data_IF_662944440696
#
_entry.id   IF_662944440696
#
_cell.length_a   1.000
_cell.length_b   1.000
_cell.length_c   1.000
_cell.angle_alpha   90.00
_cell.angle_beta   90.00
_cell.angle_gamma   90.00
#
_symmetry.space_group_name_H-M   'P 1'
#
loop_
_entity.id
_entity.type
_entity.pdbx_description
1 polymer ?
#
# COMPACT_ATOMS: atom_id res chain seq x y z
N UNK A 1 14.10 -2.77 -0.82
CA UNK A 1 12.65 -2.41 -0.44
C UNK A 1 11.67 -1.39 0.09
N UNK A 2 11.34 -0.65 -0.80
CA UNK A 2 11.04 1.15 -0.14
C UNK A 2 9.69 1.14 1.16
N UNK A 3 9.55 -0.44 0.92
CA UNK A 3 8.09 -0.32 2.50
C UNK A 3 8.52 -0.95 3.49
N UNK A 4 9.55 -1.78 2.83
CA UNK A 4 10.32 -2.42 4.40
C UNK A 4 11.48 -1.23 5.10
N UNK A 5 12.14 -0.70 4.19
CA UNK A 5 13.06 0.92 4.87
C UNK A 5 11.58 1.67 5.37
N UNK A 6 10.23 1.95 5.10
CA UNK A 6 9.42 3.07 5.21
C UNK A 6 9.46 3.70 4.59
N UNK A 7 10.34 3.82 3.14
CA UNK A 7 10.09 5.26 2.54
C UNK A 7 9.24 5.38 1.26
N UNK A 8 9.08 6.99 1.00
CA UNK A 8 8.24 6.86 -0.22
C UNK A 8 6.96 7.34 -0.29
N UNK A 9 6.41 7.26 0.75
CA UNK A 9 5.12 7.95 0.54
C UNK A 9 4.94 9.41 0.03
N UNK A 10 3.80 9.66 -0.29
CA UNK A 10 3.24 11.21 -0.23
C UNK A 10 2.70 11.32 0.87
N UNK A 11 3.05 12.16 1.34
CA UNK A 11 2.76 13.10 3.00
C UNK A 11 2.63 11.75 3.99
N UNK A 12 3.38 11.10 3.97
CA UNK A 12 3.83 10.47 5.26
C UNK A 12 5.24 10.20 5.47
N UNK A 13 5.35 10.30 6.47
CA UNK A 13 6.74 10.42 7.42
C UNK A 13 7.64 9.24 7.32
N UNK A 14 9.12 9.34 6.88
CA UNK A 14 9.51 7.75 6.94
C UNK A 14 9.40 7.00 8.02
N UNK A 15 8.65 5.50 7.92
CA UNK A 15 8.74 5.20 9.30
C UNK A 15 9.56 3.80 9.24
N UNK A 16 10.97 3.03 8.98
CA UNK A 16 11.53 2.16 8.75
C UNK A 16 10.48 0.83 9.59
N UNK A 17 11.02 -0.56 9.24
CA UNK A 17 10.30 -1.79 9.97
C UNK A 17 11.03 -1.92 11.06
N UNK A 18 10.65 -2.63 11.93
CA UNK A 18 11.38 -2.92 13.16
C UNK A 18 12.60 -4.15 12.74
N UNK A 19 12.05 -4.73 12.09
CA UNK A 19 13.07 -5.92 11.05
C UNK A 19 13.87 -5.46 10.66
N UNK A 20 14.18 -4.45 9.38
CA UNK A 20 15.02 -3.67 8.97
C UNK A 20 15.91 -2.60 9.66
N UNK A 21 15.07 -2.19 11.04
CA UNK A 21 16.07 -1.18 12.29
C UNK A 21 17.18 -2.83 12.72
N UNK A 22 16.48 -3.86 13.17
CA UNK A 22 17.47 -4.61 13.36
C UNK A 22 18.18 -5.58 12.08
N UNK A 23 18.22 -5.21 11.36
CA UNK A 23 19.43 -5.86 10.14
C UNK A 23 18.73 -7.21 9.65
N UNK A 24 17.37 -7.46 10.05
CA UNK A 24 17.26 -9.03 9.62
C UNK A 24 16.82 -8.49 7.71
N UNK A 25 17.85 -8.90 6.80
CA UNK A 25 17.73 -9.22 5.74
C UNK A 25 16.63 -9.97 4.89
N UNK A 26 16.80 -9.71 3.63
CA UNK A 26 15.06 -10.47 2.82
C UNK A 26 15.38 -12.22 3.06
N UNK A 27 16.22 -12.73 2.82
CA UNK A 27 16.80 -14.00 3.06
C UNK A 27 16.40 -14.68 4.40
N UNK A 28 16.16 -13.85 5.81
CA UNK A 28 15.80 -13.73 6.94
C UNK A 28 14.61 -14.60 6.73
N UNK A 29 13.42 -14.51 5.48
CA UNK A 29 12.20 -14.84 5.32
C UNK A 29 11.81 -15.33 4.32
N UNK A 30 12.77 -14.88 3.02
CA UNK A 30 12.39 -15.49 1.96
C UNK A 30 13.54 -16.41 1.27
N UNK A 31 13.36 -17.61 2.13
CA UNK A 31 14.32 -18.94 2.17
C UNK A 31 13.38 -19.78 1.59
N UNK A 32 12.61 -20.45 1.50
CA UNK A 32 11.89 -21.32 0.81
C UNK A 32 12.14 -21.15 -0.95
N UNK A 33 12.66 -22.48 -0.99
CA UNK A 33 12.03 -22.33 -2.68
C UNK A 33 10.36 -22.54 -3.17
N UNK A 34 10.54 -21.78 -4.53
CA UNK A 34 9.54 -21.96 -5.33
C UNK A 34 9.55 -22.38 -6.54
N UNK A 35 9.31 -22.53 -7.31
CA UNK A 35 9.26 -23.19 -9.09
C UNK A 35 8.34 -22.16 -8.97
N UNK A 36 8.11 -20.93 -10.03
CA UNK A 36 7.53 -19.80 -10.83
C UNK A 36 7.71 -20.09 -12.47
N UNK A 37 6.61 -19.68 -13.13
CA UNK A 37 7.01 -19.71 -14.66
C UNK A 37 6.61 -18.17 -14.91
N UNK A 38 7.84 -17.93 -15.24
CA UNK A 38 8.16 -16.40 -15.77
C UNK A 38 8.42 -16.27 -17.18
N UNK A 39 7.62 -15.73 -18.15
CA UNK A 39 8.01 -15.11 -19.16
C UNK A 39 7.70 -16.86 -20.29
N UNK A 40 7.51 -17.89 -20.17
CA UNK A 40 6.87 -19.30 -20.51
C UNK A 40 8.20 -19.96 -19.82
N UNK A 41 9.21 -19.48 -18.98
CA UNK A 41 10.54 -20.43 -18.68
C UNK A 41 10.37 -21.04 -16.99
N UNK A 42 10.82 -21.85 -17.13
CA UNK A 42 10.57 -22.40 -14.91
C UNK A 42 11.78 -22.13 -13.83
N UNK A 43 11.37 -21.09 -13.71
CA UNK A 43 12.84 -20.86 -12.50
C UNK A 43 12.49 -20.23 -11.18
N UNK A 44 13.43 -21.24 -10.56
CA UNK A 44 13.18 -21.41 -8.83
C UNK A 44 13.71 -19.57 -7.99
N UNK A 45 12.67 -20.08 -7.30
CA UNK A 45 12.62 -18.74 -6.71
C UNK A 45 12.73 -18.80 -5.11
N UNK A 46 12.67 -17.77 -4.24
CA UNK A 46 12.95 -18.11 -2.94
C UNK A 46 11.85 -17.07 -1.92
N UNK A 47 10.61 -17.46 -1.55
CA UNK A 47 9.53 -17.26 -1.18
C UNK A 47 9.54 -17.14 0.23
N UNK A 48 8.98 -16.06 0.52
CA UNK A 48 8.84 -16.17 2.69
C UNK A 48 7.22 -17.37 2.89
N UNK A 49 7.41 -17.67 3.99
CA UNK A 49 6.68 -18.20 4.36
C UNK A 49 6.32 -18.23 5.98
N UNK A 50 5.16 -18.47 6.26
CA UNK A 50 5.26 -17.57 7.97
C UNK A 50 5.92 -18.34 9.10
N UNK A 51 6.56 -19.85 8.59
CA UNK A 51 7.36 -20.81 9.07
C UNK A 51 8.26 -19.96 9.35
N UNK A 52 8.66 -19.03 8.31
CA UNK A 52 9.96 -18.23 8.44
C UNK A 52 10.45 -17.49 10.13
N UNK A 53 9.23 -17.24 10.47
CA UNK A 53 9.21 -16.18 11.66
C UNK A 53 9.65 -17.16 12.93
N UNK A 54 9.27 -18.36 12.80
CA UNK A 54 9.39 -19.30 13.89
C UNK A 54 10.58 -19.49 14.24
N UNK A 55 11.67 -19.03 13.71
CA UNK A 55 13.04 -19.81 13.63
C UNK A 55 13.63 -18.53 14.96
N UNK A 56 13.05 -17.48 14.97
CA UNK A 56 13.36 -15.99 15.92
C UNK A 56 12.41 -16.16 16.73
N UNK A 57 10.80 -16.05 16.78
CA UNK A 57 9.88 -15.83 17.65
C UNK A 57 9.23 -16.80 18.43
N UNK A 58 9.49 -18.53 18.06
CA UNK A 58 8.59 -19.25 18.56
C UNK A 58 7.67 -19.73 17.61
N UNK A 59 7.40 -21.16 17.91
CA UNK A 59 6.39 -22.15 16.90
C UNK A 59 5.19 -21.47 16.75
N UNK A 60 4.67 -21.34 15.80
CA UNK A 60 3.28 -20.76 15.31
C UNK A 60 3.19 -19.21 15.33
N UNK A 61 4.05 -18.04 15.49
CA UNK A 61 4.35 -16.58 15.80
C UNK A 61 4.35 -16.26 14.35
N UNK A 62 4.52 -16.96 13.56
CA UNK A 62 4.21 -16.09 11.82
C UNK A 62 2.51 -16.84 11.39
N UNK A 63 1.94 -18.11 11.70
CA UNK A 63 0.88 -18.32 11.82
C UNK A 63 -0.19 -17.35 12.34
N UNK A 64 -0.19 -17.02 13.55
CA UNK A 64 -0.74 -16.18 14.29
C UNK A 64 -1.03 -14.41 13.87
N UNK A 65 0.61 -13.84 13.63
CA UNK A 65 0.44 -12.55 13.09
C UNK A 65 0.25 -12.35 11.78
N UNK A 66 1.08 -12.93 10.72
CA UNK A 66 1.11 -12.61 9.29
C UNK A 66 -0.63 -12.15 8.85
N UNK A 67 -1.55 -13.01 9.12
CA UNK A 67 -3.20 -12.81 9.08
C UNK A 67 -3.48 -11.56 9.55
N UNK A 68 -3.21 -11.07 11.34
CA UNK A 68 -2.98 -9.78 11.75
C UNK A 68 -2.87 -8.62 11.35
N UNK A 69 -1.67 -8.66 10.21
CA UNK A 69 -1.56 -7.41 9.52
C UNK A 69 -1.99 -7.35 8.02
N UNK A 70 -1.80 -8.41 7.29
CA UNK A 70 -2.22 -8.70 6.23
C UNK A 70 -3.69 -8.34 6.12
N UNK A 71 -4.60 -8.73 6.67
CA UNK A 71 -6.14 -8.62 6.48
C UNK A 71 -6.64 -7.27 6.62
N UNK A 72 -6.28 -6.11 7.69
CA UNK A 72 -6.55 -4.98 7.39
C UNK A 72 -5.96 -4.32 6.38
N UNK A 73 -5.04 -4.55 5.99
CA UNK A 73 -4.22 -3.50 4.94
C UNK A 73 -5.26 -3.82 3.49
N UNK A 74 -5.16 -5.49 3.41
CA UNK A 74 -6.06 -5.83 2.45
C UNK A 74 -7.38 -4.77 2.25
N UNK A 75 -8.02 -5.37 3.15
CA UNK A 75 -9.59 -4.72 3.86
C UNK A 75 -9.68 -3.04 3.40
N UNK A 76 -8.72 -2.57 4.07
CA UNK A 76 -8.80 -1.07 3.44
C UNK A 76 -8.66 -0.45 2.60
N UNK A 77 -7.35 -1.29 1.77
CA UNK A 77 -6.84 -1.17 0.17
C UNK A 77 -7.97 -1.58 -0.61
N UNK A 78 -9.01 -2.21 -0.51
CA UNK A 78 -9.73 -3.01 -1.65
C UNK A 78 -10.99 -1.37 -1.48
N UNK A 79 -11.44 -1.21 -0.44
CA UNK A 79 -12.11 0.10 0.01
C UNK A 79 -11.79 1.21 -0.71
N UNK A 80 -10.56 1.81 -0.41
CA UNK A 80 -9.98 2.42 -1.34
C UNK A 80 -9.41 2.58 -2.62
N UNK A 81 -9.18 1.05 -3.24
CA UNK A 81 -9.32 1.29 -4.73
C UNK A 81 -10.39 1.14 -4.93
N UNK A 82 -11.80 0.90 -5.08
CA UNK A 82 -12.73 1.18 -5.32
C UNK A 82 -12.93 2.87 -5.16
N UNK A 83 -12.70 3.38 -4.05
CA UNK A 83 -12.93 4.85 -3.76
C UNK A 83 -12.16 5.96 -4.89
N UNK A 84 -10.62 5.36 -5.68
CA UNK A 84 -9.77 5.39 -6.43
C UNK A 84 -10.28 6.02 -7.78
N UNK A 85 -11.15 4.47 -8.04
CA UNK A 85 -11.95 4.22 -9.44
C UNK A 85 -12.74 5.37 -9.73
N UNK A 86 -13.93 5.01 -8.71
CA UNK A 86 -14.80 6.44 -8.87
C UNK A 86 -14.28 7.85 -9.04
N UNK A 87 -13.41 8.23 -7.78
CA UNK A 87 -12.83 9.58 -8.25
C UNK A 87 -12.09 9.74 -9.90
N UNK A 88 -11.54 8.75 -10.25
CA UNK A 88 -11.03 8.94 -12.21
C UNK A 88 -12.25 8.92 -12.77
N UNK A 89 -12.82 8.32 -12.59
CA UNK A 89 -14.55 8.52 -13.41
C UNK A 89 -15.11 9.66 -13.50
N UNK A 90 -14.90 10.45 -12.18
CA UNK A 90 -15.16 11.84 -12.44
C UNK A 90 -14.83 12.92 -12.26
N UNK A 91 -13.17 12.78 -12.21
CA UNK A 91 -12.30 13.81 -12.63
C UNK A 91 -12.05 13.57 -14.36
N UNK A 92 -12.49 12.02 -14.74
CA UNK A 92 -12.91 12.44 -16.40
C UNK A 92 -13.92 13.41 -16.76
N UNK A 93 -14.78 13.25 -16.53
CA UNK A 93 -16.14 14.00 -16.71
C UNK A 93 -16.20 15.33 -16.86
N UNK A 94 -15.68 15.63 -15.60
CA UNK A 94 -15.46 17.48 -15.24
C UNK A 94 -14.79 17.89 -15.75
N UNK A 95 -15.21 19.25 -16.59
CA UNK A 95 -14.76 19.88 -17.42
C UNK A 95 -13.56 20.63 -16.26
N UNK A 96 -12.19 21.25 -17.47
CA UNK A 96 -11.25 21.66 -16.71
C UNK A 96 -11.53 23.35 -16.16
N UNK A 97 -10.67 22.86 -14.90
CA UNK A 97 -10.95 24.18 -13.91
C UNK A 97 -9.89 24.21 -13.11
N UNK A 98 -9.91 25.28 -12.17
CA UNK A 98 -8.76 24.99 -11.09
C UNK A 98 -8.86 24.63 -10.21
N UNK A 99 -9.58 24.19 -10.10
CA UNK A 99 -10.39 23.04 -8.41
C UNK A 99 -10.54 21.77 -8.96
N UNK A 100 -10.62 21.33 -10.58
CA UNK A 100 -9.89 19.97 -11.43
C UNK A 100 -8.70 19.56 -11.14
N UNK A 101 -8.16 20.35 -11.37
CA UNK A 101 -6.51 20.61 -10.88
C UNK A 101 -5.62 20.09 -10.03
N UNK A 102 -6.43 20.99 -9.15
CA UNK A 102 -5.99 20.66 -7.74
C UNK A 102 -6.41 19.29 -6.68
N UNK A 103 -7.90 18.76 -7.48
CA UNK A 103 -8.26 17.51 -7.03
C UNK A 103 -7.41 16.20 -7.75
N UNK A 104 -6.95 16.33 -8.84
CA UNK A 104 -6.12 15.70 -9.81
C UNK A 104 -4.61 15.34 -9.10
N UNK A 105 -4.33 16.50 -8.80
CA UNK A 105 -2.87 16.26 -7.82
C UNK A 105 -3.40 15.78 -6.55
N UNK A 106 -4.24 15.72 -6.01
CA UNK A 106 -4.54 14.84 -4.39
C UNK A 106 -4.71 13.50 -5.19
N UNK A 107 -5.64 13.01 -6.10
CA UNK A 107 -5.82 11.98 -6.09
C UNK A 107 -4.77 11.12 -7.19
N UNK A 108 -3.88 11.97 -7.75
CA UNK A 108 -2.35 11.40 -7.73
C UNK A 108 -1.36 10.84 -6.50
N UNK A 109 -2.00 11.43 -5.63
CA UNK A 109 -1.24 11.24 -4.42
C UNK A 109 -1.78 10.19 -3.47
N UNK A 110 -3.20 9.74 -3.81
CA UNK A 110 -3.71 9.21 -3.43
C UNK A 110 -3.12 7.51 -4.10
N UNK A 111 -3.36 8.06 -5.36
CA UNK A 111 -3.04 6.83 -5.91
C UNK A 111 -1.81 6.11 -5.60
N UNK A 112 -0.46 6.92 -5.45
CA UNK A 112 0.75 6.71 -5.45
C UNK A 112 0.86 5.55 -4.40
N UNK A 113 0.55 6.42 -3.37
CA UNK A 113 0.38 5.36 -1.97
C UNK A 113 -0.30 3.73 -2.01
N UNK A 114 -1.21 4.71 -2.71
CA UNK A 114 -2.29 2.56 -2.86
C UNK A 114 -1.01 1.75 -3.84
N UNK A 115 -0.33 2.44 -4.89
CA UNK A 115 0.31 1.70 -5.73
C UNK A 115 1.71 1.09 -5.27
N UNK A 116 2.36 2.11 -4.08
CA UNK A 116 3.37 1.47 -3.75
C UNK A 116 2.82 0.13 -2.32
N UNK A 117 1.49 0.04 -1.64
CA UNK A 117 1.01 -0.84 -1.23
C UNK A 117 0.85 -1.70 -1.70
N UNK A 118 0.42 -1.42 -3.12
CA UNK A 118 0.10 -2.40 -3.83
C UNK A 118 1.51 -3.55 -4.79
N UNK A 119 2.29 -2.57 -4.99
CA UNK A 119 3.62 -2.95 -5.69
C UNK A 119 4.47 -3.73 -4.23
N UNK A 120 4.66 -3.48 -3.46
CA UNK A 120 5.00 -4.59 -2.03
C UNK A 120 4.63 -5.44 -2.41
N UNK A 121 3.19 -5.74 -2.16
CA UNK A 121 2.41 -7.27 -2.31
C UNK A 121 3.16 -8.15 -1.10
N UNK A 122 2.97 -7.58 0.15
CA UNK A 122 3.21 -7.95 1.45
C UNK A 122 2.52 -8.00 2.27
N UNK A 123 1.26 -7.13 1.61
CA UNK A 123 -0.14 -6.02 2.82
C UNK A 123 0.45 -6.19 4.09
N UNK A 124 1.44 -5.88 4.26
CA UNK A 124 1.71 -5.14 5.61
C UNK A 124 3.01 -6.25 6.49
N UNK A 125 3.11 -7.43 5.61
CA UNK A 125 4.32 -8.36 6.35
C UNK A 125 6.15 -7.49 6.30
N UNK A 126 6.17 -6.86 5.57
CA UNK A 126 7.28 -6.03 5.68
C UNK A 126 7.22 -4.95 6.66
N UNK A 127 6.04 -4.13 6.34
CA UNK A 127 5.90 -2.98 7.44
C UNK A 127 4.45 -2.11 7.79
N UNK A 128 3.95 -2.95 8.72
CA UNK A 128 2.44 -3.20 9.01
C UNK A 128 2.17 -1.57 8.98
N UNK A 129 2.80 -0.72 10.30
CA UNK A 129 2.55 0.53 10.51
C UNK A 129 2.76 1.75 9.03
N UNK A 130 3.58 1.39 8.40
CA UNK A 130 3.96 1.88 7.34
C UNK A 130 2.69 2.03 6.26
N UNK A 131 2.22 0.54 6.09
CA UNK A 131 1.11 0.29 4.85
C UNK A 131 0.17 0.89 5.20
N UNK A 132 -0.12 1.12 6.79
CA UNK A 132 -1.12 1.31 7.23
C UNK A 132 -1.11 3.46 7.17
N UNK A 133 -0.36 3.60 7.29
CA UNK A 133 0.15 5.56 7.52
C UNK A 133 -0.71 5.50 5.99
N UNK A 134 0.10 4.73 4.87
CA UNK A 134 0.40 5.58 3.63
C UNK A 134 -1.40 5.25 3.01
N UNK A 135 -2.17 4.14 3.39
CA UNK A 135 -3.85 4.27 3.27
C UNK A 135 -4.43 4.67 4.08
N UNK A 136 -4.22 5.48 5.02
CA UNK A 136 -4.79 6.56 6.00
C UNK A 136 -4.41 8.03 5.19
N UNK A 137 -3.23 8.09 4.17
CA UNK A 137 -3.14 9.29 4.21
C UNK A 137 -3.52 9.02 2.87
N UNK A 138 -3.52 8.44 1.80
CA UNK A 138 -4.19 7.91 0.49
C UNK A 138 -5.95 8.45 0.71
N UNK A 139 -6.42 7.74 1.98
CA UNK A 139 -8.10 8.19 2.21
C UNK A 139 -8.15 9.69 2.32
N UNK A 140 -7.23 10.50 3.31
CA UNK A 140 -7.26 11.79 3.63
C UNK A 140 -7.27 12.06 2.34
N UNK A 141 -6.42 12.05 1.21
CA UNK A 141 -6.18 12.88 -0.21
C UNK A 141 -7.55 12.84 -0.97
N UNK A 142 -8.39 11.27 -0.75
CA UNK A 142 -9.68 10.98 -1.63
C UNK A 142 -11.02 11.77 -0.86
N UNK A 143 -10.63 12.04 0.21
CA UNK A 143 -11.48 12.85 0.98
C UNK A 143 -11.54 14.27 0.61
N UNK A 144 -10.41 15.36 0.34
CA UNK A 144 -10.06 16.45 0.14
C UNK A 144 -10.96 16.84 -1.47
N UNK A 145 -10.43 15.10 -2.56
CA UNK A 145 -10.64 15.61 -3.83
C UNK A 145 -12.29 15.44 -3.67
N UNK A 146 -13.10 15.26 -2.87
CA UNK A 146 -14.71 14.99 -2.99
C UNK A 146 -15.15 16.48 -2.23
N UNK A 147 -14.47 16.98 -0.98
CA UNK A 147 -14.64 18.02 -0.65
C UNK A 147 -14.37 19.54 -2.15
N UNK A 148 -13.06 19.40 -2.60
CA UNK A 148 -12.91 20.36 -3.80
C UNK A 148 -14.26 20.05 -4.75
N UNK A 149 -14.31 18.84 -5.57
CA UNK A 149 -15.52 18.85 -6.44
C UNK A 149 -16.69 19.50 -6.37
N UNK A 150 -17.29 19.37 -4.81
CA UNK A 150 -18.42 19.80 -4.12
C UNK A 150 -18.41 21.02 -4.06
N UNK A 151 -17.51 21.72 -3.52
CA UNK A 151 -17.24 22.78 -3.41
C UNK A 151 -17.09 24.48 -4.44
N UNK A 152 -16.29 23.62 -5.83
CA UNK A 152 -16.35 23.91 -7.28
C UNK A 152 -17.61 23.96 -7.84
N UNK A 153 -18.67 23.35 -7.32
CA UNK A 153 -20.19 23.21 -7.87
C UNK A 153 -21.04 24.09 -7.23
N UNK A 154 -21.15 24.18 -5.44
CA UNK A 154 -21.56 25.03 -5.27
C UNK A 154 -21.36 26.86 -5.37
N UNK A 155 -20.08 27.12 -5.83
CA UNK A 155 -20.11 28.47 -6.37
C UNK A 155 -19.87 28.73 -7.89
N UNK A 156 -20.83 27.90 -8.63
CA UNK A 156 -21.51 28.20 -9.80
C UNK A 156 -22.73 28.32 -10.42
N UNK A 157 -23.60 28.41 -8.91
CA UNK A 157 -24.98 28.55 -9.02
C UNK A 157 -24.93 30.28 -8.23
#
# INVERSE_FOLDING_TARGET
>A
EEMYMGLGGEGVEDMPAAMFEAMVDCNGCHRYPREEKIAGYVKSVKVAKAEACDSCHGEGFGQMLVPMWQNPIQGKYSVLAESLEQVESILSQVKSSPEKDQAYDLYQKAKHNLELVKADGSWGVHNAGYAGALLDKAEEYLEEVRKTLEGGQASRQ
#
